data_IF_963730377742
#
_entry.id   IF_963730377742
#
_cell.length_a   1.000
_cell.length_b   1.000
_cell.length_c   1.000
_cell.angle_alpha   90.00
_cell.angle_beta   90.00
_cell.angle_gamma   90.00
#
_symmetry.space_group_name_H-M   'P 1'
#
loop_
_entity.id
_entity.type
_entity.pdbx_description
1 polymer ?
#
# COMPACT_ATOMS: atom_id res chain seq x y z
N UNK A 1 -15.36 -28.55 -10.51
CA UNK A 1 -14.89 -27.48 -9.40
C UNK A 1 -14.67 -26.06 -9.24
N UNK A 2 -15.01 -25.57 -8.32
CA UNK A 2 -14.55 -23.65 -8.43
C UNK A 2 -13.39 -23.56 -8.63
N UNK A 3 -13.07 -22.64 -9.54
CA UNK A 3 -11.38 -22.72 -9.53
C UNK A 3 -11.21 -21.00 -9.73
N UNK A 4 -9.92 -20.46 -9.34
CA UNK A 4 -9.64 -19.50 -8.93
C UNK A 4 -9.39 -19.02 -10.23
N UNK A 5 -9.78 -17.53 -10.93
CA UNK A 5 -9.22 -16.96 -12.30
C UNK A 5 -8.85 -15.54 -11.98
N UNK A 6 -9.64 -14.71 -11.61
CA UNK A 6 -9.41 -13.26 -11.45
C UNK A 6 -7.99 -13.49 -10.73
N UNK A 7 -7.75 -14.20 -9.76
CA UNK A 7 -6.22 -14.31 -8.57
C UNK A 7 -5.39 -14.54 -9.76
N UNK A 8 -5.90 -16.08 -10.55
CA UNK A 8 -4.69 -15.97 -11.28
C UNK A 8 -4.05 -15.13 -12.42
N UNK A 9 -5.09 -14.23 -13.12
CA UNK A 9 -4.80 -12.78 -13.69
C UNK A 9 -3.88 -12.27 -13.05
N UNK A 10 -4.28 -11.61 -12.13
CA UNK A 10 -3.70 -10.69 -11.09
C UNK A 10 -2.21 -11.15 -10.86
N UNK A 11 -1.97 -12.77 -10.75
CA UNK A 11 -0.58 -13.43 -10.20
C UNK A 11 0.05 -12.81 -11.92
N UNK A 12 -0.19 -13.49 -12.60
CA UNK A 12 0.32 -13.29 -14.42
C UNK A 12 0.66 -11.91 -14.56
N UNK A 13 -0.54 -10.86 -14.27
CA UNK A 13 -0.14 -9.47 -14.62
C UNK A 13 0.95 -8.99 -13.25
N UNK A 14 0.88 -9.23 -12.13
CA UNK A 14 1.80 -8.72 -11.40
C UNK A 14 3.47 -8.95 -11.55
N UNK A 15 3.63 -10.65 -12.31
CA UNK A 15 4.48 -10.72 -12.65
C UNK A 15 5.40 -10.41 -14.25
N UNK A 16 4.20 -10.54 -14.82
CA UNK A 16 4.45 -9.69 -16.21
C UNK A 16 4.97 -8.09 -16.09
N UNK A 17 4.37 -7.57 -14.75
CA UNK A 17 4.47 -5.75 -14.63
C UNK A 17 6.02 -5.88 -13.81
N UNK A 18 6.48 -6.92 -13.11
CA UNK A 18 7.19 -7.23 -12.21
C UNK A 18 9.06 -7.20 -13.66
N UNK A 19 8.34 -7.98 -14.71
CA UNK A 19 9.93 -8.41 -15.35
C UNK A 19 9.45 -6.40 -16.19
N UNK A 20 8.43 -6.30 -16.44
CA UNK A 20 9.15 -4.32 -17.37
C UNK A 20 9.25 -3.60 -16.30
N UNK A 21 9.31 -3.70 -15.46
CA UNK A 21 10.59 -3.04 -14.39
C UNK A 21 11.35 -2.73 -14.28
N UNK A 22 12.06 -4.07 -14.05
CA UNK A 22 13.47 -4.77 -14.33
C UNK A 22 13.83 -4.15 -15.69
N UNK A 23 12.73 -4.92 -16.75
CA UNK A 23 13.84 -4.19 -18.35
C UNK A 23 13.83 -2.62 -18.44
N UNK A 24 13.01 -1.59 -17.69
CA UNK A 24 13.33 -0.36 -17.72
C UNK A 24 14.48 0.15 -16.66
N UNK A 25 14.70 -0.63 -15.44
CA UNK A 25 15.91 -0.52 -14.93
C UNK A 25 16.68 -0.88 -15.36
N UNK A 26 17.07 -1.94 -17.02
CA UNK A 26 17.86 -1.68 -17.55
C UNK A 26 18.36 -3.40 -17.33
N UNK A 27 17.92 -3.98 -16.41
CA UNK A 27 18.24 -5.55 -15.62
C UNK A 27 19.25 -5.47 -14.42
N UNK A 28 19.14 -3.65 -14.09
CA UNK A 28 19.87 -3.23 -13.13
C UNK A 28 19.22 -3.05 -11.45
N UNK A 29 19.59 -3.94 -10.55
CA UNK A 29 19.49 -3.96 -9.19
C UNK A 29 19.50 -2.58 -8.80
N UNK A 30 18.79 -2.21 -7.71
CA UNK A 30 19.27 -1.09 -6.72
C UNK A 30 20.54 -2.28 -5.38
N UNK A 31 20.93 -0.44 -5.01
CA UNK A 31 22.15 -1.33 -3.95
C UNK A 31 20.98 -1.61 -2.57
N UNK A 32 21.53 -2.82 -1.75
CA UNK A 32 20.57 -3.55 -1.06
C UNK A 32 20.19 -2.47 0.08
N UNK A 33 20.89 -1.64 0.25
CA UNK A 33 20.93 -0.55 1.44
C UNK A 33 19.77 0.12 1.32
N UNK A 34 19.26 0.86 -0.69
CA UNK A 34 18.37 1.71 -1.03
C UNK A 34 17.40 0.53 -1.00
N UNK A 35 17.41 -0.87 -1.36
CA UNK A 35 16.19 -1.73 -2.13
C UNK A 35 16.40 -2.93 -1.12
N UNK A 36 16.61 -3.77 -0.33
CA UNK A 36 16.53 -5.13 0.58
C UNK A 36 15.40 -5.90 -0.50
N UNK A 37 14.55 -5.35 -1.05
CA UNK A 37 13.64 -6.16 -1.69
C UNK A 37 14.04 -6.91 -2.68
N UNK A 38 15.37 -6.68 -3.25
CA UNK A 38 15.95 -7.34 -4.14
C UNK A 38 15.35 -7.11 -5.95
N UNK A 39 15.27 -5.71 -6.18
CA UNK A 39 14.57 -5.09 -7.21
C UNK A 39 15.08 -3.83 -7.28
N UNK A 40 14.67 -2.61 -8.40
CA UNK A 40 14.83 -1.56 -9.59
C UNK A 40 15.11 -0.94 -8.42
N UNK A 41 15.66 0.61 -8.58
CA UNK A 41 15.28 2.16 -8.11
C UNK A 41 14.44 2.61 -7.74
N UNK A 42 13.82 3.20 -6.87
CA UNK A 42 12.86 4.22 -6.56
C UNK A 42 12.21 5.23 -7.71
N UNK A 43 13.75 5.72 -8.54
CA UNK A 43 12.94 6.31 -9.69
C UNK A 43 12.27 5.49 -11.07
N UNK A 44 12.91 4.12 -11.22
CA UNK A 44 12.34 3.64 -12.00
C UNK A 44 10.67 3.10 -11.23
N UNK A 45 10.67 3.13 -10.46
CA UNK A 45 9.11 2.45 -9.78
C UNK A 45 8.18 3.73 -9.81
N UNK A 46 8.74 4.56 -9.55
CA UNK A 46 7.82 6.47 -10.03
C UNK A 46 7.74 5.88 -11.49
N UNK A 47 9.16 5.94 -12.37
CA UNK A 47 8.75 5.98 -13.79
C UNK A 47 7.43 5.00 -14.43
N UNK A 48 7.78 3.78 -13.99
CA UNK A 48 6.14 3.35 -14.45
C UNK A 48 5.37 2.98 -13.97
N UNK A 49 5.11 3.86 -12.64
CA UNK A 49 3.62 3.91 -12.54
C UNK A 49 3.23 3.62 -10.76
N UNK A 50 4.45 3.49 -9.80
CA UNK A 50 3.94 3.35 -8.62
C UNK A 50 3.43 4.89 -7.93
N UNK A 51 2.60 4.53 -6.67
CA UNK A 51 1.94 5.76 -6.44
C UNK A 51 2.83 6.83 -5.85
N UNK A 52 2.48 8.15 -6.71
CA UNK A 52 2.91 9.32 -6.30
C UNK A 52 2.29 10.35 -5.89
N UNK A 53 1.81 11.13 -4.27
CA UNK A 53 0.58 11.65 -4.37
C UNK A 53 0.68 13.05 -5.35
N UNK A 54 2.16 13.77 -5.47
CA UNK A 54 2.13 15.30 -5.68
C UNK A 54 1.93 15.21 -7.56
N UNK A 55 2.11 13.93 -8.40
CA UNK A 55 1.90 13.27 -9.61
C UNK A 55 0.33 12.89 -9.43
N UNK A 56 -0.32 12.49 -8.89
CA UNK A 56 -1.72 12.03 -9.06
C UNK A 56 -2.27 13.70 -8.43
N UNK A 57 -1.85 14.33 -7.41
CA UNK A 57 -3.00 15.44 -7.68
C UNK A 57 -2.42 16.50 -8.38
N UNK A 58 -1.34 17.16 -8.72
CA UNK A 58 -0.79 18.19 -9.14
C UNK A 58 -0.55 18.17 -10.61
N UNK A 59 -0.29 16.74 -11.50
CA UNK A 59 -0.17 16.45 -12.18
C UNK A 59 -1.58 15.72 -13.29
N UNK A 60 -2.02 15.49 -12.35
CA UNK A 60 -3.13 14.90 -12.97
C UNK A 60 -3.28 13.04 -13.44
N UNK A 61 -2.15 12.46 -13.26
CA UNK A 61 -1.38 11.60 -13.42
C UNK A 61 -2.63 10.16 -12.29
N UNK A 62 -3.84 10.38 -12.52
CA UNK A 62 -4.96 9.57 -11.70
C UNK A 62 -4.63 8.08 -11.93
N UNK A 63 -4.22 7.15 -13.55
CA UNK A 63 -3.74 6.14 -13.55
C UNK A 63 -3.07 5.56 -12.16
N UNK A 64 -1.93 6.21 -12.00
CA UNK A 64 -1.37 6.22 -10.32
C UNK A 64 -2.50 5.71 -9.13
N UNK A 65 -3.47 5.80 -9.24
CA UNK A 65 -4.11 5.17 -8.51
C UNK A 65 -4.44 3.99 -8.28
N UNK A 66 -4.58 3.41 -9.92
CA UNK A 66 -4.79 1.81 -9.78
C UNK A 66 -3.21 0.88 -9.94
N UNK A 67 -2.22 1.71 -10.85
CA UNK A 67 -1.02 0.76 -11.49
C UNK A 67 -0.40 0.27 -9.89
N UNK A 68 -0.31 1.24 -9.23
CA UNK A 68 0.06 0.48 -7.85
C UNK A 68 0.01 -0.84 -7.28
N UNK A 69 -0.92 -1.47 -7.49
CA UNK A 69 -1.55 -2.83 -7.14
C UNK A 69 -0.84 -4.06 -8.07
N UNK A 70 -0.33 -3.33 -8.98
CA UNK A 70 0.23 -4.93 -9.86
C UNK A 70 1.83 -4.73 -9.87
N UNK A 71 2.51 -3.20 -9.65
CA UNK A 71 3.57 -2.65 -9.07
C UNK A 71 4.65 -3.56 -7.98
N UNK A 72 5.39 -3.98 -8.21
CA UNK A 72 6.15 -4.16 -6.66
C UNK A 72 7.85 -3.95 -6.77
N UNK A 73 7.80 -3.53 -5.26
CA UNK A 73 9.72 -3.25 -5.15
C UNK A 73 10.06 -4.01 -5.50
N UNK A 74 10.50 -5.44 -5.51
CA UNK A 74 11.37 -5.90 -6.00
C UNK A 74 10.76 -7.73 -5.54
N UNK A 75 11.48 -8.80 -5.96
CA UNK A 75 11.70 -9.99 -6.19
C UNK A 75 10.88 -10.57 -4.55
N UNK A 76 11.59 -10.38 -3.58
CA UNK A 76 10.91 -11.04 -2.30
C UNK A 76 10.01 -10.47 -2.14
N UNK A 77 9.61 -8.78 -2.65
CA UNK A 77 8.17 -8.37 -2.45
C UNK A 77 6.97 -9.04 -2.91
N UNK A 78 7.28 -9.07 -4.28
CA UNK A 78 6.13 -10.06 -5.19
C UNK A 78 5.98 -11.43 -4.60
N UNK A 79 7.27 -12.47 -4.47
CA UNK A 79 6.63 -13.80 -4.15
C UNK A 79 6.00 -13.95 -3.03
N UNK A 80 6.04 -12.99 -1.88
CA UNK A 80 5.61 -12.63 -0.40
C UNK A 80 3.95 -12.40 -0.83
N UNK A 81 4.04 -11.37 -1.62
CA UNK A 81 2.52 -10.99 -2.30
C UNK A 81 1.23 -12.26 -3.17
N UNK A 82 1.99 -12.65 -4.39
CA UNK A 82 1.19 -13.66 -5.28
C UNK A 82 1.43 -14.64 -4.27
N UNK A 83 2.21 -15.22 -3.01
CA UNK A 83 2.12 -16.18 -2.36
C UNK A 83 0.47 -16.31 -1.36
N UNK A 84 0.94 -15.08 -0.60
CA UNK A 84 -0.51 -14.62 0.21
C UNK A 84 -1.98 -14.26 -0.73
N UNK A 85 -1.88 -13.90 -1.97
CA UNK A 85 -2.76 -13.90 -2.61
C UNK A 85 -3.36 -15.19 -3.14
N UNK A 86 -2.64 -16.13 -3.13
CA UNK A 86 -2.80 -17.60 -3.83
C UNK A 86 -3.41 -18.40 -2.66
N UNK A 87 -2.93 -17.89 -1.63
CA UNK A 87 -3.79 -18.53 -0.28
C UNK A 87 -4.71 -18.21 -0.14
N UNK A 88 -5.61 -17.36 0.00
CA UNK A 88 -6.23 -16.10 0.81
C UNK A 88 -7.49 -16.12 -0.68
N UNK A 89 -6.58 -15.97 -1.75
CA UNK A 89 -8.14 -15.86 -3.03
C UNK A 89 -8.48 -17.07 -3.59
N UNK A 90 -7.83 -18.63 -3.00
CA UNK A 90 -7.81 -19.73 -3.40
C UNK A 90 -9.18 -20.14 -3.00
N UNK A 91 -9.32 -19.78 -1.21
CA UNK A 91 -10.09 -19.91 -0.48
C UNK A 91 -11.45 -18.86 -0.73
N UNK A 92 -11.56 -17.24 -0.66
CA UNK A 92 -12.34 -16.29 -0.59
C UNK A 92 -12.79 -16.87 -2.39
N UNK A 93 -12.24 -16.83 -3.37
CA UNK A 93 -12.59 -17.07 -5.31
C UNK A 93 -13.42 -17.76 -4.99
N UNK A 94 -13.01 -19.05 -5.06
CA UNK A 94 -13.82 -20.42 -5.21
C UNK A 94 -14.91 -20.44 -4.02
N UNK A 95 -15.07 -19.99 -2.89
CA UNK A 95 -16.20 -19.79 -2.11
C UNK A 95 -17.29 -18.66 -2.81
N UNK A 96 -16.75 -17.82 -2.94
CA UNK A 96 -17.57 -16.28 -3.34
C UNK A 96 -17.98 -16.11 -4.93
N UNK A 97 -17.20 -16.82 -5.75
CA UNK A 97 -17.13 -16.20 -7.20
C UNK A 97 -16.14 -15.12 -7.43
N UNK A 98 -15.31 -15.52 -8.73
CA UNK A 98 -14.32 -14.08 -9.33
C UNK A 98 -15.40 -12.97 -9.35
N UNK A 99 -16.18 -12.72 -9.95
CA UNK A 99 -17.00 -10.96 -9.76
C UNK A 99 -16.91 -10.52 -8.31
N UNK A 100 -17.51 -11.01 -7.22
CA UNK A 100 -17.26 -10.54 -6.10
C UNK A 100 -16.23 -10.11 -5.39
N UNK A 101 -14.97 -11.32 -5.82
CA UNK A 101 -13.50 -11.28 -5.26
C UNK A 101 -13.61 -10.18 -6.10
N UNK A 102 -13.40 -9.50 -7.31
CA UNK A 102 -12.47 -9.24 -8.22
C UNK A 102 -13.04 -7.71 -7.75
N UNK A 103 -14.08 -7.21 -7.35
CA UNK A 103 -14.76 -6.14 -6.44
C UNK A 103 -14.13 -5.53 -5.71
N UNK A 104 -14.25 -6.63 -4.64
CA UNK A 104 -13.73 -6.33 -3.35
C UNK A 104 -12.01 -6.02 -3.69
N UNK A 105 -11.76 -6.59 -4.44
CA UNK A 105 -9.68 -6.33 -4.91
C UNK A 105 -9.16 -4.96 -4.97
N UNK A 106 -10.34 -4.65 -6.25
CA UNK A 106 -9.93 -3.85 -6.70
C UNK A 106 -10.35 -2.28 -6.07
N UNK A 107 -11.52 -2.51 -5.44
CA UNK A 107 -11.82 -1.32 -4.22
C UNK A 107 -10.86 -1.24 -3.10
N UNK A 108 -10.69 -2.03 -2.96
CA UNK A 108 -9.69 -2.12 -1.56
C UNK A 108 -8.31 -1.85 -1.97
N UNK A 109 -7.52 -2.07 -3.21
CA UNK A 109 -6.77 -1.28 -3.69
C UNK A 109 -6.56 0.12 -4.42
N UNK A 110 -7.81 0.39 -4.35
CA UNK A 110 -7.94 2.00 -4.70
C UNK A 110 -8.14 2.55 -3.25
N UNK A 111 -9.22 2.02 -2.37
CA UNK A 111 -9.12 2.99 -1.29
C UNK A 111 -7.13 2.94 -0.43
N UNK A 112 -6.66 2.00 -0.56
CA UNK A 112 -5.12 1.73 -0.14
C UNK A 112 -4.05 2.52 -0.43
N UNK A 113 -3.88 3.38 -2.18
CA UNK A 113 -4.29 4.31 -2.97
C UNK A 113 -4.02 5.43 -1.72
N UNK A 114 -5.46 5.52 -2.13
CA UNK A 114 -6.05 6.96 -1.52
C UNK A 114 -5.33 7.26 0.14
N UNK A 115 -5.71 5.84 1.00
CA UNK A 115 -5.29 6.20 2.15
C UNK A 115 -3.27 5.99 2.24
N UNK A 116 -2.93 5.55 1.71
CA UNK A 116 -1.60 5.65 1.45
C UNK A 116 -1.27 7.00 0.93
N UNK A 117 -1.77 7.91 0.59
CA UNK A 117 -1.38 9.17 -0.18
C UNK A 117 -1.68 10.16 0.48
N UNK A 118 -2.90 10.06 1.71
CA UNK A 118 -3.37 11.19 2.36
C UNK A 118 -2.50 11.31 3.72
N UNK A 119 -2.36 9.84 4.34
CA UNK A 119 -1.65 10.01 5.70
C UNK A 119 -0.14 9.61 4.88
N UNK A 120 0.76 9.53 4.06
CA UNK A 120 1.68 9.19 4.14
C UNK A 120 2.25 9.93 2.34
N UNK A 121 1.97 10.94 2.06
CA UNK A 121 2.17 11.79 0.72
C UNK A 121 3.84 11.55 -0.12
N UNK A 122 4.26 11.46 0.86
CA UNK A 122 6.16 11.68 0.46
C UNK A 122 5.96 9.85 0.38
N UNK A 123 5.48 8.87 0.91
CA UNK A 123 6.03 7.78 0.64
C UNK A 123 5.46 7.13 -0.23
N UNK A 124 6.20 6.34 -1.53
CA UNK A 124 6.07 5.88 -2.88
C UNK A 124 5.53 4.74 -2.34
N UNK A 125 4.69 4.25 -2.79
CA UNK A 125 3.64 2.63 -2.77
C UNK A 125 3.83 2.39 -3.73
N UNK A 126 3.79 0.54 -3.84
CA UNK A 126 3.73 -0.19 -4.89
C UNK A 126 3.61 -1.61 -4.02
N UNK A 127 2.87 -2.32 -4.99
CA UNK A 127 2.12 -3.90 -4.16
C UNK A 127 0.87 -4.14 -4.09
N UNK A 128 0.81 -5.36 -4.48
CA UNK A 128 -1.07 -6.03 -4.43
C UNK A 128 -1.31 -6.01 -2.98
N UNK A 129 -0.46 -5.98 -2.09
CA UNK A 129 -0.87 -5.89 -0.77
C UNK A 129 -2.11 -5.38 0.09
N UNK A 130 -1.96 -3.90 -0.31
CA UNK A 130 -3.74 -3.57 0.26
C UNK A 130 -4.60 -4.10 -0.13
N UNK A 131 -5.23 -4.53 -1.00
CA UNK A 131 -5.69 -4.77 -2.04
C UNK A 131 -5.89 -6.44 -1.59
N UNK A 132 -4.74 -7.26 -1.06
CA UNK A 132 -4.96 -8.34 -0.86
C UNK A 132 -5.63 -8.63 1.30
N UNK A 133 -5.10 -7.09 1.80
CA UNK A 133 -5.41 -6.40 2.84
C UNK A 133 -7.40 -6.47 2.84
N UNK A 134 -7.82 -6.19 2.01
CA UNK A 134 -9.23 -6.22 1.60
C UNK A 134 -9.75 -7.46 1.42
N UNK A 135 -9.09 -8.62 1.07
CA UNK A 135 -9.50 -9.45 1.18
C UNK A 135 -9.83 -10.40 2.57
N UNK A 136 -8.72 -10.33 2.99
CA UNK A 136 -8.76 -10.12 4.82
C UNK A 136 -9.34 -9.55 5.68
N UNK A 137 -9.96 -8.06 5.49
CA UNK A 137 -11.15 -7.55 5.79
C UNK A 137 -12.26 -8.06 5.49
N UNK A 138 -12.65 -8.27 4.17
CA UNK A 138 -13.70 -8.98 3.62
C UNK A 138 -14.13 -10.09 4.30
N UNK A 139 -13.21 -11.00 4.58
CA UNK A 139 -13.02 -12.36 5.17
C UNK A 139 -13.66 -11.98 6.91
N UNK A 140 -13.45 -10.76 7.75
CA UNK A 140 -13.87 -10.28 8.43
C UNK A 140 -15.25 -9.97 8.61
N UNK A 141 -15.82 -9.37 7.16
CA UNK A 141 -17.04 -8.92 7.21
C UNK A 141 -18.02 -10.57 6.91
N UNK A 142 -17.08 -11.25 6.40
CA UNK A 142 -18.12 -12.68 6.52
C UNK A 142 -18.01 -13.70 7.32
N UNK A 143 -16.72 -13.57 8.32
CA UNK A 143 -17.02 -13.96 9.65
C UNK A 143 -18.24 -13.63 10.78
N UNK A 144 -17.97 -12.19 10.64
CA UNK A 144 -19.38 -11.73 11.64
C UNK A 144 -20.57 -11.90 11.20
N UNK A 145 -21.07 -12.05 9.78
CA UNK A 145 -22.13 -12.28 8.90
C UNK A 145 -22.83 -13.68 9.13
N UNK A 146 -21.99 -14.16 9.70
CA UNK A 146 -22.18 -15.87 9.06
C UNK A 146 -21.63 -16.48 10.57
N UNK A 147 -21.36 -15.45 11.59
CA UNK A 147 -20.80 -16.36 12.96
C UNK A 147 -21.95 -17.46 13.29
N UNK A 148 -22.83 -17.45 13.44
CA UNK A 148 -23.89 -18.80 13.89
C UNK A 148 -23.90 -19.54 12.83
N UNK A 149 -22.97 -19.77 12.11
CA UNK A 149 -23.43 -21.07 11.17
C UNK A 149 -22.06 -21.98 11.03
N UNK A 150 -20.96 -20.80 11.86
CA UNK A 150 -19.70 -21.79 11.46
C UNK A 150 -19.91 -22.98 12.81
N UNK A 151 -18.62 -24.08 12.83
CA UNK A 151 -19.01 -24.82 13.71
C UNK A 151 -17.56 -24.36 14.85
N UNK A 152 -16.71 -23.79 14.24
CA UNK A 152 -15.59 -22.52 15.31
C UNK A 152 -15.56 -21.47 15.47
N UNK A 153 -16.29 -20.66 15.83
CA UNK A 153 -16.24 -19.21 15.19
C UNK A 153 -15.08 -18.30 15.74
N UNK A 154 -15.37 -18.84 17.11
CA UNK A 154 -13.74 -18.46 18.12
C UNK A 154 -12.36 -18.40 17.51
N UNK A 155 -12.16 -19.96 16.97
CA UNK A 155 -11.13 -19.89 16.59
C UNK A 155 -10.82 -19.41 15.16
N UNK A 156 -11.92 -19.42 14.35
CA UNK A 156 -11.66 -18.54 13.05
C UNK A 156 -11.07 -17.48 13.33
N UNK A 157 -11.79 -16.85 14.13
CA UNK A 157 -11.34 -15.17 14.74
C UNK A 157 -9.93 -15.16 15.55
N UNK A 158 -9.97 -16.15 16.19
CA UNK A 158 -8.13 -16.54 17.16
C UNK A 158 -6.83 -16.39 15.68
N UNK A 159 -7.61 -17.47 15.13
CA UNK A 159 -6.94 -17.26 13.57
C UNK A 159 -6.55 -15.72 12.55
N UNK A 160 -7.50 -15.94 12.41
CA UNK A 160 -7.69 -14.42 11.85
C UNK A 160 -6.80 -13.05 12.27
N UNK A 161 -7.52 -12.71 13.60
CA UNK A 161 -6.38 -11.94 14.63
C UNK A 161 -4.82 -12.12 14.42
N UNK A 162 -4.48 -13.03 14.45
CA UNK A 162 -3.14 -14.06 14.62
C UNK A 162 -2.63 -13.18 13.08
N UNK A 163 -3.10 -14.01 12.01
CA UNK A 163 -2.81 -13.78 10.74
C UNK A 163 -2.76 -12.00 10.23
N UNK A 164 -3.64 -11.21 10.54
CA UNK A 164 -3.91 -10.24 11.01
C UNK A 164 -2.48 -8.99 11.61
N UNK A 165 -2.47 -9.55 12.84
CA UNK A 165 -1.24 -8.68 13.52
C UNK A 165 -0.04 -9.14 12.85
N UNK A 166 0.39 -10.45 12.36
CA UNK A 166 1.16 -10.81 11.99
C UNK A 166 1.80 -9.92 10.82
N UNK A 167 0.34 -10.16 9.49
CA UNK A 167 0.69 -8.82 8.51
C UNK A 167 1.28 -7.53 8.78
N UNK A 168 0.37 -7.14 9.80
CA UNK A 168 0.96 -5.30 10.22
C UNK A 168 1.97 -5.21 10.59
N UNK A 169 2.80 -6.31 11.14
CA UNK A 169 4.26 -6.87 11.59
C UNK A 169 4.98 -6.33 10.65
N UNK A 170 4.76 -7.63 9.29
CA UNK A 170 5.79 -7.63 8.18
C UNK A 170 5.58 -6.39 7.49
N UNK A 171 4.25 -5.16 7.76
CA UNK A 171 4.34 -4.24 7.19
C UNK A 171 5.04 -2.92 7.95
N UNK A 172 6.03 -3.36 8.09
CA UNK A 172 7.05 -2.53 9.07
C UNK A 172 8.51 -2.68 8.07
N UNK A 173 8.53 -3.78 7.33
CA UNK A 173 9.07 -3.86 6.27
C UNK A 173 9.77 -2.86 5.42
N UNK A 174 10.39 -2.87 4.71
CA UNK A 174 10.92 -1.87 3.45
C UNK A 174 9.68 -2.18 2.42
N UNK A 175 9.50 -0.64 2.04
CA UNK A 175 8.88 -0.65 0.95
C UNK A 175 6.82 -1.02 0.95
N UNK A 176 6.77 -1.77 2.33
CA UNK A 176 5.32 -1.89 2.59
C UNK A 176 4.66 -0.78 3.85
N UNK A 177 3.15 -0.14 3.13
CA UNK A 177 2.93 0.39 4.20
C UNK A 177 0.97 -0.03 4.67
N UNK A 178 1.48 0.72 6.01
CA UNK A 178 0.57 0.13 6.84
C UNK A 178 -1.26 1.26 6.71
N UNK A 179 -0.76 2.36 5.92
CA UNK A 179 -2.11 2.92 5.82
C UNK A 179 -2.33 2.37 4.56
N UNK A 180 -1.89 1.72 3.77
CA UNK A 180 -2.48 1.12 2.63
C UNK A 180 -3.09 -0.04 2.94
N UNK A 181 -2.72 -0.50 4.17
CA UNK A 181 -3.05 -2.37 4.31
C UNK A 181 -4.06 -1.69 5.38
N UNK A 182 -4.84 -0.74 6.34
CA UNK A 182 -5.61 -0.08 6.71
C UNK A 182 -6.71 0.41 6.37
N UNK A 183 -6.33 0.89 5.02
CA UNK A 183 -7.08 1.38 4.01
C UNK A 183 -7.94 0.49 3.22
N UNK A 184 -7.12 -0.72 2.92
CA UNK A 184 -7.71 -2.02 2.05
C UNK A 184 -8.49 -2.92 3.07
N UNK A 185 -7.82 -2.60 4.32
CA UNK A 185 -8.70 -3.76 5.14
C UNK A 185 -9.92 -3.23 5.67
N UNK A 186 -10.26 -1.72 5.60
CA UNK A 186 -11.22 -1.21 6.25
C UNK A 186 -12.68 -1.62 4.91
N UNK A 187 -12.03 -0.80 3.60
CA UNK A 187 -12.97 -1.00 2.04
C UNK A 187 -13.44 -2.43 2.42
N UNK A 188 -12.02 -3.54 2.39
CA UNK A 188 -12.25 -5.07 2.00
C UNK A 188 -13.63 -5.47 3.25
N UNK A 189 -13.57 -4.93 4.51
CA UNK A 189 -15.07 -4.94 5.51
C UNK A 189 -15.88 -4.91 5.25
N UNK A 190 -15.95 -3.64 4.72
CA UNK A 190 -17.35 -2.99 4.34
C UNK A 190 -17.76 -3.45 2.64
N UNK A 191 -16.82 -3.55 2.08
CA UNK A 191 -17.56 -4.48 0.86
C UNK A 191 -18.10 -6.08 0.78
N UNK A 192 -16.98 -6.82 1.92
CA UNK A 192 -17.67 -7.74 2.70
C UNK A 192 -19.00 -7.89 3.39
N UNK A 193 -19.07 -7.06 4.02
CA UNK A 193 -20.63 -6.97 4.63
C UNK A 193 -21.62 -6.99 3.46
N UNK A 194 -21.44 -5.81 2.60
CA UNK A 194 -22.21 -6.17 0.79
C UNK A 194 -22.21 -7.35 0.44
N UNK A 195 -21.07 -7.76 0.01
CA UNK A 195 -21.21 -8.38 -0.91
C UNK A 195 -21.13 -10.01 -0.80
N UNK A 196 -20.60 -10.45 0.63
CA UNK A 196 -20.36 -11.47 1.24
C UNK A 196 -21.43 -12.05 2.17
N UNK A 197 -22.59 -12.03 2.31
CA UNK A 197 -23.83 -11.35 2.88
C UNK A 197 -24.20 -13.44 3.46
N UNK A 198 -23.60 -13.86 2.65
CA UNK A 198 -24.01 -15.44 3.40
C UNK A 198 -23.00 -16.03 2.42
N UNK A 199 -22.72 -17.50 3.46
CA UNK A 199 -22.12 -18.86 2.68
C UNK A 199 -22.79 -19.89 2.05
N UNK A 200 -22.41 -20.09 1.40
CA UNK A 200 -23.64 -21.02 0.29
C UNK A 200 -22.89 -22.42 1.10
N UNK A 201 -23.70 -22.67 1.88
CA UNK A 201 -23.71 -24.03 2.69
C UNK A 201 -24.67 -24.92 2.69
N UNK A 202 -24.12 -26.50 2.05
CA UNK A 202 -24.40 -27.42 1.91
C UNK A 202 -25.21 -28.00 0.57
N UNK A 203 -25.47 -29.35 -0.02
CA UNK A 203 -25.34 -29.82 -1.31
C UNK A 203 -26.10 -29.12 -2.44
N UNK A 204 -27.12 -28.33 -1.56
CA UNK A 204 -28.33 -27.29 -2.89
C UNK A 204 -27.94 -26.22 -3.10
N UNK A 205 -26.87 -25.69 -2.94
CA UNK A 205 -26.46 -24.81 -3.65
C UNK A 205 -27.21 -23.01 -3.90
N UNK A 206 -28.19 -23.47 -3.17
CA UNK A 206 -29.36 -22.22 -2.92
C UNK A 206 -28.39 -21.16 -1.18
N UNK A 207 -28.18 -20.02 -1.55
CA UNK A 207 -28.30 -18.98 -0.99
C UNK A 207 -29.71 -18.98 0.10
N UNK A 208 -29.88 -18.80 1.57
CA UNK A 208 -30.68 -18.36 2.04
C UNK A 208 -30.93 -16.86 2.37
N UNK A 209 -32.95 -16.89 2.55
CA UNK A 209 -32.94 -15.21 2.90
C UNK A 209 -31.99 -14.54 3.63
N UNK A 210 -31.42 -13.45 3.34
CA UNK A 210 -30.53 -12.60 4.40
C UNK A 210 -31.70 -12.21 5.96
N UNK A 211 -31.11 -12.28 6.46
CA UNK A 211 -31.96 -11.56 7.88
C UNK A 211 -31.79 -10.16 7.53
N UNK A 212 -33.08 -9.60 8.46
CA UNK A 212 -33.13 -7.88 8.79
C UNK A 212 -31.45 -7.33 9.21
N UNK A 213 -31.31 -8.28 10.28
CA UNK A 213 -29.31 -7.82 10.72
C UNK A 213 -28.54 -7.69 9.45
N UNK A 214 -28.54 -8.84 8.76
CA UNK A 214 -27.26 -8.65 7.67
C UNK A 214 -27.81 -7.45 6.53
N UNK A 215 -29.00 -7.13 6.37
CA UNK A 215 -29.23 -6.43 5.44
C UNK A 215 -28.90 -4.62 5.91
N UNK A 216 -29.36 -4.85 7.41
CA UNK A 216 -28.89 -3.05 7.98
C UNK A 216 -27.47 -3.13 7.50
N UNK A 217 -26.72 -4.33 8.15
CA UNK A 217 -24.97 -3.77 7.82
C UNK A 217 -24.63 -3.77 6.63
N UNK A 218 -25.21 -4.20 5.67
CA UNK A 218 -25.08 -4.21 3.90
C UNK A 218 -24.81 -3.52 3.64
N UNK A 219 -26.12 -2.57 3.84
CA UNK A 219 -26.30 -1.03 3.51
C UNK A 219 -25.52 0.17 4.27
N UNK A 220 -25.85 -0.15 5.75
CA UNK A 220 -24.53 0.99 6.15
C UNK A 220 -23.43 0.47 5.90
N UNK A 221 -22.93 -0.37 5.45
CA UNK A 221 -21.38 -0.98 4.86
C UNK A 221 -20.97 -0.22 3.53
N UNK A 222 -22.54 -0.85 2.66
CA UNK A 222 -22.44 0.05 1.40
C UNK A 222 -21.82 1.65 1.19
N UNK A 223 -23.27 1.74 2.69
CA UNK A 223 -23.03 3.68 2.47
C UNK A 223 -21.39 4.27 3.57
N UNK A 224 -20.94 3.74 4.28
CA UNK A 224 -20.07 3.89 4.43
C UNK A 224 -18.40 3.86 3.89
N UNK A 225 -18.73 2.69 2.71
CA UNK A 225 -18.02 2.38 1.74
C UNK A 225 -18.02 3.75 0.37
N UNK A 226 -19.03 4.21 0.07
CA UNK A 226 -19.03 5.22 -0.44
C UNK A 226 -18.61 7.07 -0.29
N UNK A 227 -19.19 7.17 1.25
CA UNK A 227 -18.53 8.10 1.50
C UNK A 227 -16.79 8.39 2.19
N UNK A 228 -16.67 6.80 2.45
CA UNK A 228 -15.13 7.04 2.71
C UNK A 228 -14.16 7.10 1.24
N UNK A 229 -15.14 6.52 0.02
CA UNK A 229 -14.14 6.35 -1.54
C UNK A 229 -14.29 8.10 -1.66
N UNK A 230 -15.73 8.62 -1.94
CA UNK A 230 -15.68 10.18 -1.84
C UNK A 230 -14.77 10.96 -1.10
N UNK A 231 -14.48 10.81 0.29
CA UNK A 231 -14.08 11.92 1.09
C UNK A 231 -12.62 11.42 0.31
N UNK A 232 -12.20 10.12 -0.09
CA UNK A 232 -10.26 9.96 -0.32
C UNK A 232 -10.34 10.54 -1.16
N UNK A 233 -10.99 10.61 -2.29
CA UNK A 233 -10.40 11.43 -3.54
C UNK A 233 -10.76 12.89 -3.55
N UNK A 234 -11.59 13.21 -2.66
CA UNK A 234 -11.76 14.55 -2.47
C UNK A 234 -10.73 15.35 -1.67
N UNK A 235 -10.42 14.72 -1.11
CA UNK A 235 -9.07 15.21 0.00
C UNK A 235 -7.74 14.95 -0.53
N UNK A 236 -7.53 13.61 -1.65
CA UNK A 236 -6.72 13.73 -2.23
C UNK A 236 -6.60 15.02 -3.37
N UNK A 237 -7.51 15.19 -4.40
CA UNK A 237 -7.23 16.28 -5.33
C UNK A 237 -7.46 17.82 -4.73
N UNK A 238 -8.14 17.77 -3.28
CA UNK A 238 -7.73 19.08 -2.74
C UNK A 238 -6.25 19.33 -2.23
N UNK A 239 -5.63 18.26 -2.24
CA UNK A 239 -4.50 18.24 -1.74
C UNK A 239 -4.25 18.02 0.34
N UNK A 240 -5.31 17.29 0.85
CA UNK A 240 -5.22 17.46 2.05
C UNK A 240 -4.11 16.21 2.29
N UNK A 241 -3.25 16.77 3.80
CA UNK A 241 -2.49 16.32 3.93
C UNK A 241 -2.86 15.66 5.37
N UNK A 242 -3.36 14.37 5.51
CA UNK A 242 -3.90 14.07 6.73
C UNK A 242 -2.41 13.72 7.94
N UNK A 243 -1.15 13.46 7.41
CA UNK A 243 -0.21 13.52 8.07
C UNK A 243 -0.82 14.44 9.40
N UNK A 244 -0.88 15.70 9.25
CA UNK A 244 -0.77 17.09 10.10
C UNK A 244 -2.00 16.34 11.20
N UNK A 245 -2.69 15.46 11.18
CA UNK A 245 -3.25 14.89 12.16
C UNK A 245 -3.04 13.81 12.85
N UNK A 246 -1.83 13.07 12.67
CA UNK A 246 -1.07 12.10 13.29
C UNK A 246 0.57 12.66 13.12
N UNK A 247 0.90 12.81 13.86
CA UNK A 247 2.76 13.04 14.15
C UNK A 247 3.44 11.75 13.79
N UNK A 248 2.73 10.83 14.14
CA UNK A 248 3.79 9.79 14.26
C UNK A 248 3.13 9.03 13.11
N UNK A 249 2.33 8.78 12.09
CA UNK A 249 1.89 8.25 11.19
C UNK A 249 3.30 7.60 10.68
N UNK A 250 3.95 8.17 10.09
CA UNK A 250 5.23 7.20 9.92
C UNK A 250 5.64 6.20 10.78
N UNK A 251 5.71 6.13 11.61
CA UNK A 251 6.32 5.52 12.57
C UNK A 251 5.42 4.14 12.83
N UNK A 252 4.39 3.78 11.98
CA UNK A 252 3.28 2.70 12.19
C UNK A 252 3.57 2.25 10.76
N UNK A 253 5.01 2.41 9.81
CA UNK A 253 5.17 2.04 8.24
C UNK A 253 6.57 1.65 8.57
N UNK A 254 7.21 2.38 9.62
CA UNK A 254 8.43 2.61 9.37
C UNK A 254 9.29 3.10 10.69
N UNK A 255 9.49 2.65 11.64
CA UNK A 255 9.50 2.68 13.03
C UNK A 255 11.42 3.46 12.80
N UNK A 256 12.00 4.94 13.23
CA UNK A 256 12.57 5.42 13.44
C UNK A 256 14.36 4.75 14.29
N UNK A 257 13.96 3.62 15.10
CA UNK A 257 14.39 3.23 15.82
C UNK A 257 15.08 2.08 15.38
N UNK A 258 14.87 1.37 13.81
CA UNK A 258 15.05 0.03 14.13
C UNK A 258 16.82 -0.04 12.80
N UNK A 259 17.13 1.37 12.43
CA UNK A 259 18.72 1.27 11.73
C UNK A 259 18.82 0.22 10.83
N UNK A 260 17.67 -0.50 10.11
CA UNK A 260 18.18 -1.37 9.37
C UNK A 260 17.46 -0.55 7.42
N UNK A 261 16.42 0.17 8.34
CA UNK A 261 16.10 1.11 7.15
C UNK A 261 15.78 2.43 7.11
N UNK A 262 16.37 3.22 5.79
CA UNK A 262 15.82 4.35 5.85
C UNK A 262 14.73 4.88 5.19
N UNK A 263 13.37 5.35 5.60
CA UNK A 263 12.15 6.04 5.15
C UNK A 263 12.21 6.98 4.63
N UNK A 264 13.47 8.17 4.95
CA UNK A 264 13.36 9.78 4.53
C UNK A 264 13.17 9.59 2.98
N UNK A 265 12.86 10.49 1.85
CA UNK A 265 12.53 10.80 0.95
C UNK A 265 14.49 10.73 0.53
N UNK A 266 15.05 11.31 1.16
CA UNK A 266 16.41 11.79 0.99
C UNK A 266 16.77 10.36 0.88
N UNK A 267 16.70 9.36 1.66
CA UNK A 267 17.83 8.49 1.75
C UNK A 267 17.09 6.83 0.56
N UNK A 268 16.11 7.31 0.31
CA UNK A 268 15.26 6.22 -0.48
C UNK A 268 15.50 6.43 -2.04
N UNK A 269 15.40 7.71 -2.27
CA UNK A 269 15.01 8.33 -3.49
C UNK A 269 16.26 9.00 -3.88
N UNK A 270 17.39 9.29 -2.99
CA UNK A 270 18.79 10.17 -3.38
C UNK A 270 17.99 11.42 -3.67
N UNK A 271 19.23 12.94 -3.12
CA UNK A 271 18.94 13.88 -3.14
C UNK A 271 20.00 14.60 -4.10
N UNK A 272 19.91 15.73 -5.03
CA UNK A 272 20.70 16.38 -5.80
C UNK A 272 21.09 17.46 -4.87
N UNK A 273 22.16 18.08 -4.82
CA UNK A 273 22.96 19.34 -4.38
C UNK A 273 24.31 19.96 -5.35
N UNK A 274 24.31 21.20 -5.14
CA UNK A 274 24.98 22.36 -5.95
C UNK A 274 25.87 22.55 -4.45
N UNK A 275 27.17 22.37 -4.36
CA UNK A 275 28.10 23.20 -3.40
C UNK A 275 28.85 24.64 -4.12
N UNK A 276 28.69 25.71 -3.94
CA UNK A 276 29.86 26.43 -4.18
C UNK A 276 30.75 26.83 -3.19
N UNK A 277 32.09 27.37 -4.21
CA UNK A 277 33.26 27.65 -3.34
C UNK A 277 33.17 28.32 -2.05
N UNK A 278 32.30 29.82 -2.23
CA UNK A 278 32.06 30.19 -1.07
C UNK A 278 31.20 29.51 -0.20
N UNK A 279 31.11 28.67 0.08
CA UNK A 279 30.17 27.68 1.01
C UNK A 279 28.73 27.60 1.19
N UNK A 280 28.13 28.63 0.13
CA UNK A 280 26.75 28.27 -0.41
C UNK A 280 26.47 26.97 -0.81
N UNK A 281 25.36 26.37 -0.66
CA UNK A 281 24.59 25.26 -1.58
C UNK A 281 23.42 25.42 -1.90
N UNK A 282 22.79 24.99 -2.90
CA UNK A 282 21.61 24.61 -3.09
C UNK A 282 21.26 22.76 -2.82
N UNK A 283 20.13 22.30 -2.56
CA UNK A 283 19.50 20.98 -2.42
C UNK A 283 18.21 21.19 -2.97
N UNK A 284 17.88 19.73 -3.85
CA UNK A 284 16.68 19.40 -4.53
C UNK A 284 16.26 18.44 -3.49
N UNK A 285 14.97 18.84 -3.04
CA UNK A 285 14.10 17.40 -1.98
C UNK A 285 13.58 16.75 -3.49
N UNK A 286 14.11 15.36 -2.96
CA UNK A 286 13.36 14.44 -4.63
C UNK A 286 12.15 13.91 -4.42
N UNK A 287 10.92 14.51 -4.05
CA UNK A 287 9.69 14.43 -4.30
C UNK A 287 8.90 15.40 -4.70
N UNK A 288 8.69 16.58 -3.84
CA UNK A 288 8.58 17.85 -4.39
C UNK A 288 9.68 18.74 -5.08
N UNK A 289 10.76 18.13 -5.53
CA UNK A 289 11.14 19.27 -6.66
C UNK A 289 11.86 20.34 -5.91
N UNK A 290 11.28 20.69 -4.45
CA UNK A 290 11.53 22.16 -4.00
C UNK A 290 13.13 21.98 -3.61
N UNK A 291 13.63 23.45 -4.54
CA UNK A 291 15.11 23.82 -4.32
C UNK A 291 15.14 24.82 -2.74
N UNK A 292 15.99 24.20 -1.96
CA UNK A 292 16.08 24.88 -0.48
C UNK A 292 17.96 25.32 -0.99
N UNK A 293 17.81 26.66 0.25
CA UNK A 293 19.30 27.48 0.03
C UNK A 293 19.59 27.33 1.29
N UNK A 294 20.78 26.89 1.45
CA UNK A 294 22.14 26.42 2.65
C UNK A 294 23.32 27.34 2.65
N UNK A 295 23.92 27.75 3.84
CA UNK A 295 24.94 27.89 3.63
C UNK A 295 26.00 27.08 5.17
N UNK A 296 27.36 26.49 4.51
CA UNK A 296 27.98 26.02 5.40
C UNK A 296 28.61 27.18 5.88
N UNK A 297 28.42 26.92 7.87
CA UNK A 297 28.85 27.79 8.61
C UNK A 297 30.25 27.89 8.61
N UNK A 298 30.83 29.10 9.18
CA UNK A 298 32.21 29.26 9.37
C UNK A 298 33.52 28.57 9.88
N UNK A 299 33.64 27.42 9.20
CA UNK A 299 34.71 26.10 9.64
C UNK A 299 34.54 25.22 9.12
N UNK A 300 33.63 24.73 8.45
CA UNK A 300 33.03 23.51 7.76
C UNK A 300 33.52 23.53 6.42
N UNK A 301 35.03 23.15 6.15
CA UNK A 301 35.43 23.14 4.89
C UNK A 301 34.83 22.45 4.00
N UNK A 302 34.78 22.57 2.43
CA UNK A 302 33.83 21.98 1.81
C UNK A 302 34.28 20.35 0.95
N UNK A 303 35.41 20.14 1.80
CA UNK A 303 36.16 19.04 1.61
C UNK A 303 36.01 17.59 2.94
N UNK A 304 35.17 18.37 4.00
CA UNK A 304 35.08 17.33 5.57
C UNK A 304 33.25 17.28 5.25
N UNK A 305 33.04 18.12 4.50
CA UNK A 305 31.01 17.75 4.39
C UNK A 305 30.84 16.64 3.03
N UNK A 306 30.89 15.69 3.80
CA UNK A 306 30.49 14.36 3.17
C UNK A 306 29.24 14.42 2.64
N UNK A 307 29.24 13.50 1.76
CA UNK A 307 27.39 13.28 1.41
C UNK A 307 26.48 12.88 2.85
N UNK A 308 26.84 12.61 4.14
CA UNK A 308 26.60 12.59 5.02
C UNK A 308 25.56 13.68 5.68
N UNK A 309 26.17 14.89 5.60
CA UNK A 309 25.79 16.28 6.16
C UNK A 309 24.72 16.75 5.23
N UNK A 310 24.82 17.03 4.09
CA UNK A 310 23.45 16.76 2.86
C UNK A 310 22.29 16.16 3.18
N UNK A 311 22.45 14.95 3.70
CA UNK A 311 21.82 13.50 3.86
C UNK A 311 20.90 14.30 5.05
N UNK A 312 21.34 14.43 5.71
CA UNK A 312 20.75 14.79 7.51
C UNK A 312 20.14 16.34 7.28
N UNK A 313 20.69 17.43 6.24
CA UNK A 313 20.00 18.56 6.00
C UNK A 313 18.88 18.34 5.26
N UNK A 314 18.88 17.19 3.91
CA UNK A 314 17.67 16.73 3.34
C UNK A 314 16.84 16.43 4.71
N UNK A 315 16.78 15.49 5.40
CA UNK A 315 16.11 14.50 6.05
C UNK A 315 15.13 15.89 7.08
N UNK A 316 15.69 16.77 7.47
CA UNK A 316 15.63 17.77 8.26
C UNK A 316 14.57 18.58 7.74
N UNK A 317 14.88 18.79 6.00
CA UNK A 317 13.98 20.35 5.32
C UNK A 317 13.23 19.96 4.12
N UNK A 318 13.20 18.92 3.71
CA UNK A 318 12.76 18.79 2.70
C UNK A 318 10.98 18.01 3.14
#
# INVERSE_FOLDING_TARGET
QPRMYFGYAVIGVSCLAFFVEMQVAGWKFAPLKQNPTIGPGHDVLVKVGAKDTFKIADNGEAWRIFTPTVLHAGFVHLIFNMGFLYMVGQEMETTHGWKRFATIYILSGVVATLSSALFLPDLTMVGSSGAIFGLVGARWGDLIQNWDVLLRPWAELAAMSAMTLLNYGMGLLPFIDNFAHTGGLVMGFLTGLVLLPQRRLGRSGRPRPMTRKQAALSHAGAALALVLLVLGLTGLYSGADLRLLCPGCLELSCPSGLGWWDCSPCGRTGFQYTLYTNGTFFLTCPITERVLAGALGDGAAAEETGAGYFLSYCKENC
#
